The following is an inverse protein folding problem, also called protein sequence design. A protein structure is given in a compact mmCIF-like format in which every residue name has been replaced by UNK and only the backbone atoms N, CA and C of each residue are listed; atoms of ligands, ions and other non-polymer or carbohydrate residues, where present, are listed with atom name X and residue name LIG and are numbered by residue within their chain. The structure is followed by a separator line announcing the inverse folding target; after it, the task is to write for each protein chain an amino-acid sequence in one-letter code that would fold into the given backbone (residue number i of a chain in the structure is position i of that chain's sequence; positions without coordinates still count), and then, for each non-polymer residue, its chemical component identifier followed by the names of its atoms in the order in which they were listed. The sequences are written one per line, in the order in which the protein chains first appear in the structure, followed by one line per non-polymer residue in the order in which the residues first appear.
data_IF_295180591255
#
_entry.id   IF_295180591255
#
_cell.length_a   1.000
_cell.length_b   1.000
_cell.length_c   1.000
_cell.angle_alpha   90.00
_cell.angle_beta   90.00
_cell.angle_gamma   90.00
#
_symmetry.space_group_name_H-M   'P 1'
#
loop_
_entity.id
_entity.type
_entity.pdbx_description
1 polymer ?
#
# COMPACT_ATOMS: atom_id res chain seq x y z
N UNK A 1 -40.59 -11.19 -61.59
CA UNK A 1 -39.24 -11.36 -61.04
C UNK A 1 -38.96 -11.57 -59.67
N UNK A 2 -39.42 -13.34 -59.75
CA UNK A 2 -39.08 -13.46 -58.03
C UNK A 2 -37.48 -14.82 -57.87
N UNK A 3 -36.72 -13.88 -56.86
CA UNK A 3 -35.51 -14.39 -56.96
C UNK A 3 -35.83 -15.65 -55.57
N UNK A 4 -35.24 -16.52 -55.77
CA UNK A 4 -35.21 -17.44 -54.87
C UNK A 4 -33.60 -17.96 -53.78
N UNK A 5 -34.22 -17.35 -52.19
CA UNK A 5 -32.92 -16.94 -51.45
C UNK A 5 -33.12 -18.72 -51.46
N UNK A 6 -31.50 -19.06 -51.36
CA UNK A 6 -31.57 -20.82 -50.64
C UNK A 6 -30.86 -20.62 -49.65
N UNK A 7 -30.99 -21.04 -48.48
CA UNK A 7 -30.60 -21.32 -47.16
C UNK A 7 -30.04 -22.70 -47.51
N UNK A 8 -28.53 -22.57 -47.03
CA UNK A 8 -27.39 -23.72 -47.19
C UNK A 8 -27.70 -23.97 -45.07
N UNK A 9 -28.14 -25.19 -44.76
CA UNK A 9 -28.26 -25.43 -43.14
C UNK A 9 -27.13 -26.81 -43.57
N UNK A 10 -25.68 -26.47 -42.72
CA UNK A 10 -24.65 -27.43 -42.54
C UNK A 10 -25.18 -27.45 -41.02
N UNK A 11 -25.22 -28.77 -41.28
CA UNK A 11 -25.36 -30.07 -39.96
C UNK A 11 -24.14 -30.45 -39.69
N UNK A 12 -24.13 -30.11 -38.41
CA UNK A 12 -22.71 -30.35 -37.16
C UNK A 12 -22.71 -31.64 -36.88
N UNK A 13 -22.29 -32.82 -37.48
CA UNK A 13 -22.56 -33.70 -36.20
C UNK A 13 -21.71 -34.06 -35.52
N UNK A 14 -22.08 -33.98 -34.18
CA UNK A 14 -21.51 -34.42 -32.85
C UNK A 14 -21.09 -35.61 -33.21
N UNK A 15 -19.24 -36.09 -32.66
CA UNK A 15 -19.07 -36.92 -32.35
C UNK A 15 -19.00 -37.21 -30.77
N UNK A 16 -19.54 -37.76 -30.42
CA UNK A 16 -19.41 -38.30 -28.86
C UNK A 16 -18.17 -39.12 -28.55
N UNK A 17 -16.95 -38.99 -28.30
CA UNK A 17 -15.84 -39.60 -27.90
C UNK A 17 -16.18 -40.06 -25.98
N UNK A 18 -16.60 -41.33 -25.81
CA UNK A 18 -16.41 -41.59 -24.53
C UNK A 18 -15.15 -41.96 -24.08
N UNK A 19 -14.46 -41.19 -23.17
CA UNK A 19 -13.72 -41.48 -22.38
C UNK A 19 -14.04 -41.86 -21.19
N UNK A 20 -13.88 -43.42 -20.95
CA UNK A 20 -13.91 -43.60 -19.06
C UNK A 20 -12.92 -42.88 -18.41
N UNK A 21 -13.18 -42.42 -17.58
CA UNK A 21 -12.30 -42.53 -16.06
C UNK A 21 -12.24 -43.73 -15.36
N UNK A 22 -10.62 -43.33 -14.71
CA UNK A 22 -10.79 -44.70 -13.92
C UNK A 22 -11.26 -44.28 -12.33
N UNK A 23 -11.70 -45.76 -11.67
CA UNK A 23 -12.36 -45.11 -10.58
C UNK A 23 -11.22 -44.67 -9.39
N UNK A 24 -12.05 -43.46 -8.62
CA UNK A 24 -11.33 -43.28 -7.62
C UNK A 24 -10.76 -44.29 -6.59
N UNK A 25 -9.24 -44.42 -5.73
CA UNK A 25 -8.76 -45.08 -5.07
C UNK A 25 -9.55 -45.43 -3.56
N UNK A 26 -9.58 -46.18 -2.94
CA UNK A 26 -9.81 -46.40 -1.16
C UNK A 26 -9.05 -45.45 -0.65
N UNK A 27 -9.74 -45.31 0.75
CA UNK A 27 -8.80 -44.40 2.18
C UNK A 27 -8.27 -45.69 2.39
N UNK A 28 -6.71 -45.15 2.74
CA UNK A 28 -5.86 -45.89 3.70
C UNK A 28 -6.83 -45.73 5.40
N UNK A 29 -7.01 -46.73 5.65
CA UNK A 29 -6.99 -46.60 6.93
C UNK A 29 -6.03 -47.60 8.01
N UNK A 30 -4.85 -46.79 8.58
CA UNK A 30 -3.94 -46.53 9.43
C UNK A 30 -3.56 -46.29 10.23
N UNK A 31 -4.08 -47.12 11.66
CA UNK A 31 -3.99 -47.16 13.45
C UNK A 31 -2.34 -46.31 13.35
N UNK A 32 -2.58 -45.61 14.20
CA UNK A 32 -1.05 -45.13 15.14
C UNK A 32 -1.58 -44.79 16.22
N UNK A 33 -1.81 -44.92 17.25
CA UNK A 33 -1.87 -44.45 18.65
C UNK A 33 -0.22 -44.10 19.10
N UNK A 34 -0.23 -42.91 19.43
CA UNK A 34 1.20 -41.87 20.28
C UNK A 34 0.49 -41.60 20.95
N UNK A 35 1.40 -42.08 22.09
CA UNK A 35 0.87 -41.93 23.95
C UNK A 35 1.57 -40.24 24.26
N UNK A 36 0.87 -39.92 25.32
CA UNK A 36 0.88 -38.69 26.27
C UNK A 36 2.52 -38.54 26.41
N UNK A 37 3.20 -37.29 26.27
CA UNK A 37 4.60 -37.06 26.64
C UNK A 37 4.24 -36.39 28.19
N UNK A 38 5.01 -37.21 29.43
CA UNK A 38 4.57 -36.52 30.63
C UNK A 38 5.52 -35.32 31.00
N UNK A 39 4.68 -34.55 32.02
CA UNK A 39 4.90 -33.66 32.61
C UNK A 39 6.41 -33.81 33.68
N UNK A 40 6.88 -33.06 33.15
CA UNK A 40 8.31 -33.04 34.13
C UNK A 40 8.42 -31.43 35.03
N UNK A 41 7.78 -31.55 36.19
CA UNK A 41 7.79 -31.02 37.20
C UNK A 41 9.31 -31.31 38.25
N UNK A 42 9.93 -30.38 38.16
CA UNK A 42 11.03 -30.30 39.15
C UNK A 42 11.63 -29.10 39.85
N UNK A 43 11.35 -28.38 40.66
CA UNK A 43 11.47 -27.27 41.29
C UNK A 43 12.90 -27.73 41.75
N UNK A 44 14.49 -27.60 41.65
CA UNK A 44 15.08 -27.57 42.54
C UNK A 44 15.92 -26.78 43.40
N UNK A 45 15.61 -26.30 44.50
CA UNK A 45 15.85 -24.91 45.16
C UNK A 45 17.53 -25.65 45.62
N UNK A 46 18.12 -24.72 45.54
CA UNK A 46 19.67 -24.87 45.97
C UNK A 46 19.92 -23.84 47.20
N UNK A 47 20.76 -24.42 48.80
CA UNK A 47 20.82 -23.64 49.66
C UNK A 47 21.27 -22.36 49.82
N UNK A 48 21.11 -21.34 50.34
CA UNK A 48 21.91 -20.58 51.36
C UNK A 48 22.96 -21.07 51.96
N UNK A 49 24.16 -20.93 51.49
CA UNK A 49 25.16 -21.30 52.67
C UNK A 49 25.15 -19.83 52.93
N UNK A 50 25.27 -20.24 54.76
CA UNK A 50 26.40 -19.20 55.85
C UNK A 50 27.49 -18.64 55.45
N UNK A 51 28.11 -17.91 55.53
CA UNK A 51 29.32 -17.79 55.81
C UNK A 51 29.67 -16.33 56.44
N UNK A 52 29.96 -17.01 58.11
CA UNK A 52 30.46 -15.98 59.60
C UNK A 52 31.16 -15.37 59.44
N UNK A 53 31.21 -13.65 60.04
CA UNK A 53 31.78 -13.26 59.82
C UNK A 53 33.39 -13.65 61.22
N UNK A 54 34.24 -12.90 60.73
CA UNK A 54 36.00 -13.15 61.82
C UNK A 54 36.80 -12.37 61.10
N UNK A 55 37.27 -10.98 61.17
CA UNK A 55 37.85 -10.50 62.52
C UNK A 55 37.85 -9.27 62.31
N UNK A 56 38.31 -8.49 63.47
CA UNK A 56 38.36 -7.41 64.40
C UNK A 56 40.16 -7.16 63.96
N UNK A 57 40.24 -6.16 64.30
CA UNK A 57 41.25 -4.93 65.01
C UNK A 57 42.62 -4.86 64.06
N UNK A 58 43.43 -3.96 63.70
CA UNK A 58 44.50 -3.61 64.18
C UNK A 58 44.06 -2.09 63.31
N UNK A 59 44.43 -1.16 64.46
CA UNK A 59 45.02 -0.32 65.39
C UNK A 59 45.52 0.68 64.07
N UNK A 60 45.05 2.09 64.47
CA UNK A 60 45.56 3.53 64.47
C UNK A 60 47.12 3.55 65.12
N UNK A 61 47.90 4.36 63.93
CA UNK A 61 48.77 5.31 64.07
C UNK A 61 49.55 5.76 63.02
N UNK A 62 49.57 7.31 63.10
CA UNK A 62 50.75 7.85 62.78
C UNK A 62 49.98 8.47 61.11
N UNK A 63 49.49 10.19 61.34
CA UNK A 63 50.88 11.17 61.54
C UNK A 63 50.57 11.95 60.60
N UNK A 64 50.01 13.36 61.58
CA UNK A 64 49.89 14.71 61.10
C UNK A 64 50.88 14.87 59.82
N UNK A 65 50.29 15.06 58.37
CA UNK A 65 51.18 16.15 57.48
C UNK A 65 50.14 17.05 56.90
N UNK A 66 50.24 17.72 57.61
CA UNK A 66 49.41 19.12 56.66
C UNK A 66 50.09 19.46 55.09
N UNK A 67 49.08 18.96 54.43
CA UNK A 67 50.19 19.14 52.79
C UNK A 67 48.87 20.10 51.83
N UNK A 68 49.08 21.71 51.84
CA UNK A 68 48.54 22.29 51.13
C UNK A 68 47.19 21.85 50.35
N UNK A 69 45.93 22.28 50.35
CA UNK A 69 45.02 22.01 49.67
C UNK A 69 44.79 22.63 48.52
N UNK A 70 45.07 21.92 47.28
CA UNK A 70 44.51 22.31 46.18
C UNK A 70 43.38 21.48 45.69
N UNK A 71 41.98 22.13 46.13
CA UNK A 71 41.18 22.01 45.66
C UNK A 71 41.23 20.53 44.65
N UNK A 72 40.56 19.23 44.52
CA UNK A 72 40.91 18.68 43.55
C UNK A 72 39.71 19.42 42.15
N UNK A 73 40.49 19.34 41.29
CA UNK A 73 39.06 19.97 40.26
C UNK A 73 38.37 18.70 39.91
N UNK A 74 37.88 18.74 39.79
CA UNK A 74 36.17 17.97 39.97
C UNK A 74 36.44 17.79 37.89
N UNK A 75 36.52 16.74 37.63
CA UNK A 75 36.66 16.13 36.16
C UNK A 75 34.94 16.50 35.77
N UNK A 76 34.87 17.82 34.87
CA UNK A 76 33.51 17.76 34.28
C UNK A 76 32.80 16.92 33.85
N UNK A 77 31.68 15.73 33.99
CA UNK A 77 31.12 14.94 33.66
C UNK A 77 31.20 14.99 32.15
N UNK A 78 31.76 14.30 30.86
CA UNK A 78 31.96 13.66 29.93
C UNK A 78 29.97 15.11 29.44
N UNK A 79 29.82 15.59 28.12
CA UNK A 79 28.66 16.32 27.45
C UNK A 79 27.94 14.72 27.39
N UNK A 80 26.62 14.90 28.28
CA UNK A 80 25.37 14.19 27.55
C UNK A 80 25.66 13.87 26.07
N UNK A 81 25.50 12.41 25.97
CA UNK A 81 25.26 12.06 24.39
C UNK A 81 24.03 13.15 23.69
N UNK A 82 24.62 14.08 23.29
CA UNK A 82 23.18 15.08 22.30
C UNK A 82 22.77 13.70 21.75
N UNK A 83 21.21 13.18 21.81
CA UNK A 83 20.64 12.57 21.31
C UNK A 83 19.52 13.16 20.47
N UNK A 84 20.74 13.24 19.16
CA UNK A 84 20.06 13.61 17.88
C UNK A 84 18.38 13.36 17.73
N UNK A 85 17.61 13.97 17.13
CA UNK A 85 16.33 13.62 16.98
C UNK A 85 16.61 12.40 15.88
N UNK A 86 16.28 11.28 15.58
CA UNK A 86 15.96 10.59 14.66
C UNK A 86 14.90 11.03 14.01
N UNK A 87 15.11 11.73 12.82
CA UNK A 87 13.91 11.83 11.48
C UNK A 87 13.03 10.73 11.48
N UNK A 88 11.99 11.72 11.59
CA UNK A 88 10.77 9.91 10.95
C UNK A 88 10.61 9.26 9.63
N UNK A 89 10.51 8.01 9.77
CA UNK A 89 10.47 7.64 8.29
C UNK A 89 9.98 7.87 7.75
N UNK A 90 10.23 7.85 6.38
CA UNK A 90 9.28 8.32 5.19
C UNK A 90 8.20 7.17 4.76
N UNK A 91 6.74 8.12 5.30
CA UNK A 91 5.72 7.09 4.42
C UNK A 91 5.28 6.93 3.37
N UNK A 92 5.95 5.78 2.73
CA UNK A 92 5.13 5.51 1.06
C UNK A 92 3.98 5.81 0.89
N UNK A 93 3.14 6.30 0.29
CA UNK A 93 1.90 5.71 -0.33
C UNK A 93 1.64 4.93 -1.97
N UNK A 94 0.87 4.08 -1.71
CA UNK A 94 0.98 3.80 -3.31
C UNK A 94 -0.88 3.80 -3.56
N UNK A 95 -0.76 5.05 -4.70
CA UNK A 95 -2.30 5.27 -5.62
C UNK A 95 -2.26 4.76 -6.78
N UNK A 96 -3.06 3.47 -6.50
CA UNK A 96 -3.90 2.65 -7.62
C UNK A 96 -4.62 3.31 -8.69
N UNK A 97 -4.35 3.39 -10.11
CA UNK A 97 -5.45 3.59 -10.88
C UNK A 97 -6.15 2.92 -10.92
N UNK A 98 -7.23 2.82 -11.76
CA UNK A 98 -8.46 2.22 -12.43
C UNK A 98 -8.16 2.07 -13.85
N UNK A 99 -8.64 0.98 -14.11
CA UNK A 99 -8.24 0.19 -15.76
C UNK A 99 -9.17 -1.47 -15.89
N UNK A 100 -10.06 -1.47 -14.96
CA UNK A 100 -10.69 -3.24 -14.92
C UNK A 100 -9.59 -4.08 -14.58
N UNK A 101 -10.23 -5.28 -16.04
CA UNK A 101 -9.05 -6.44 -15.57
C UNK A 101 -7.51 -6.03 -16.29
N UNK A 102 -6.64 -4.72 -16.40
CA UNK A 102 -5.40 -4.21 -16.24
C UNK A 102 -4.87 -3.59 -14.58
N UNK A 103 -6.04 -4.12 -13.55
CA UNK A 103 -5.66 -3.89 -12.18
C UNK A 103 -4.98 -5.18 -11.85
N UNK A 104 -4.92 -6.04 -12.02
CA UNK A 104 -4.18 -7.37 -11.89
C UNK A 104 -2.51 -7.03 -12.11
N UNK A 105 -2.19 -5.40 -13.30
CA UNK A 105 -1.00 -4.98 -12.98
C UNK A 105 -0.40 -4.45 -11.38
N UNK A 106 -1.38 -3.94 -10.52
CA UNK A 106 -0.93 -3.59 -9.28
C UNK A 106 -0.25 -4.47 -8.58
N UNK A 107 -0.57 -5.47 -8.22
CA UNK A 107 -0.34 -6.84 -7.89
C UNK A 107 1.54 -6.78 -8.12
N UNK A 108 1.86 -7.31 -9.30
CA UNK A 108 3.19 -6.98 -9.85
C UNK A 108 4.14 -5.47 -9.02
N UNK A 109 3.30 -4.78 -9.11
CA UNK A 109 4.01 -3.46 -8.97
C UNK A 109 4.17 -3.84 -7.48
N UNK A 110 3.20 -3.83 -6.46
CA UNK A 110 3.19 -4.00 -5.11
C UNK A 110 4.05 -4.99 -4.80
N UNK A 111 3.98 -6.06 -5.47
CA UNK A 111 5.54 -7.37 -5.60
C UNK A 111 6.80 -7.18 -5.44
N UNK A 112 7.12 -6.65 -6.57
CA UNK A 112 8.36 -5.95 -6.74
C UNK A 112 8.95 -4.55 -6.27
N UNK A 113 8.07 -3.67 -5.53
CA UNK A 113 8.21 -3.05 -4.34
C UNK A 113 8.56 -3.53 -3.04
N UNK A 114 7.80 -4.56 -2.60
CA UNK A 114 7.66 -5.23 -1.26
C UNK A 114 9.52 -6.20 -1.35
N UNK A 115 9.58 -6.74 -2.35
CA UNK A 115 10.95 -7.28 -2.49
C UNK A 115 12.04 -6.60 -2.50
N UNK A 116 11.96 -5.28 -2.82
CA UNK A 116 12.71 -4.37 -2.87
C UNK A 116 12.99 -3.46 -1.53
N UNK A 117 12.16 -3.62 -0.48
CA UNK A 117 12.17 -2.78 0.62
C UNK A 117 11.38 -2.07 0.78
N UNK A 118 10.28 -1.69 -0.36
CA UNK A 118 9.64 -0.48 -0.38
C UNK A 118 8.19 -1.21 0.33
N UNK A 119 7.48 -0.86 1.41
CA UNK A 119 6.26 -1.65 1.61
C UNK A 119 5.39 0.13 1.80
N UNK A 120 4.78 -0.03 1.11
CA UNK A 120 3.84 1.54 1.22
C UNK A 120 2.66 1.29 2.24
N UNK A 121 3.29 2.21 2.92
CA UNK A 121 1.89 2.52 4.17
C UNK A 121 0.84 3.07 4.05
N UNK A 122 0.76 3.63 3.01
CA UNK A 122 -0.87 3.92 2.93
C UNK A 122 -1.32 3.72 1.51
N UNK A 123 -2.68 3.19 1.01
CA UNK A 123 -2.92 2.90 0.23
C UNK A 123 -4.53 3.89 -0.36
N UNK A 124 -4.22 4.14 -1.76
CA UNK A 124 -5.75 4.97 -2.06
C UNK A 124 -5.77 3.92 -3.31
N UNK A 125 -7.07 4.08 -4.06
CA UNK A 125 -7.61 3.29 -5.29
C UNK A 125 -8.74 3.60 -5.51
N UNK A 126 -8.77 3.63 -7.17
CA UNK A 126 -9.62 3.73 -7.90
C UNK A 126 -10.14 2.85 -8.84
N UNK A 127 -11.64 1.95 -8.54
CA UNK A 127 -12.21 1.01 -9.27
C UNK A 127 -11.54 -0.65 -9.54
N UNK A 128 -10.71 -1.17 -10.08
CA UNK A 128 -9.61 -1.95 -10.06
C UNK A 128 -8.82 -2.05 -8.93
N UNK A 129 -8.16 -0.56 -9.11
CA UNK A 129 -6.85 -0.27 -7.71
C UNK A 129 -7.15 -0.12 -6.86
N UNK A 130 -9.01 -0.02 -6.57
CA UNK A 130 -9.24 0.29 -5.34
C UNK A 130 -9.70 -1.57 -4.52
N UNK A 131 -10.06 -2.34 -5.57
CA UNK A 131 -10.10 -3.89 -4.96
C UNK A 131 -8.84 -3.88 -4.65
N UNK A 132 -7.05 -4.12 -5.67
CA UNK A 132 -6.21 -4.96 -5.47
C UNK A 132 -5.63 -4.03 -3.95
N UNK A 133 -6.29 -2.49 -3.48
CA UNK A 133 -5.72 -1.56 -2.45
C UNK A 133 -6.76 -2.15 -1.21
N UNK A 134 -7.87 -2.76 -1.18
CA UNK A 134 -7.81 -3.17 -0.28
C UNK A 134 -7.72 -4.60 0.44
N UNK A 135 -7.37 -5.12 -0.67
CA UNK A 135 -6.36 -6.61 -0.42
C UNK A 135 -5.53 -6.42 0.43
N UNK A 136 -4.57 -5.28 -0.65
CA UNK A 136 -3.29 -5.04 0.01
C UNK A 136 -3.60 -4.14 1.57
N UNK A 137 -4.22 -3.35 1.43
CA UNK A 137 -4.61 -2.64 2.83
C UNK A 137 -4.77 -3.68 3.79
N UNK A 138 -5.93 -5.21 4.03
CA UNK A 138 -6.30 -5.70 4.68
C UNK A 138 -4.89 -6.66 5.37
N UNK A 139 -3.50 -6.59 4.81
CA UNK A 139 -2.50 -7.12 5.02
C UNK A 139 -2.40 -8.16 4.35
N UNK A 140 -2.86 -8.65 3.14
CA UNK A 140 -2.48 -9.91 2.21
C UNK A 140 -0.98 -9.17 1.64
N UNK A 141 -0.10 -9.88 1.08
CA UNK A 141 1.14 -9.95 0.45
C UNK A 141 0.70 -9.73 -0.88
N UNK A 142 2.25 -9.41 -1.47
CA UNK A 142 1.42 -9.54 -2.98
C UNK A 142 1.79 -10.98 -3.61
N UNK A 143 2.41 -12.16 -3.33
CA UNK A 143 2.24 -13.38 -3.40
C UNK A 143 0.57 -14.14 -3.25
N UNK A 144 0.65 -13.75 -1.63
CA UNK A 144 -1.32 -13.77 -1.47
C UNK A 144 -2.47 -13.27 -2.73
N UNK A 145 -1.60 -12.00 -2.89
CA UNK A 145 -2.99 -11.17 -3.58
C UNK A 145 -2.76 -12.12 -5.24
N UNK A 146 -0.93 -12.35 -6.02
CA UNK A 146 -1.38 -13.18 -7.00
C UNK A 146 -1.96 -14.45 -6.99
N UNK A 147 -1.77 -15.32 -5.77
CA UNK A 147 -2.27 -16.43 -5.62
C UNK A 147 -3.70 -16.55 -5.76
N UNK A 148 -4.60 -15.69 -5.07
CA UNK A 148 -6.39 -15.32 -4.92
C UNK A 148 -6.78 -14.93 -6.38
N UNK A 149 -5.87 -14.07 -7.29
CA UNK A 149 -5.53 -13.10 -8.74
C UNK A 149 -5.90 -14.62 -9.85
N UNK A 150 -4.81 -15.58 -9.47
CA UNK A 150 -4.82 -17.15 -10.17
C UNK A 150 -6.04 -17.49 -9.94
N UNK A 151 -6.53 -17.66 -8.85
CA UNK A 151 -7.77 -18.54 -8.34
C UNK A 151 -9.24 -17.71 -8.78
N UNK A 152 -9.49 -16.88 -9.24
CA UNK A 152 -10.07 -15.94 -9.75
C UNK A 152 -11.17 -16.28 -10.69
N UNK A 153 -12.47 -16.88 -10.17
CA UNK A 153 -13.47 -17.61 -11.22
C UNK A 153 -14.13 -15.91 -11.78
N UNK A 154 -14.37 -15.11 -12.62
CA UNK A 154 -14.58 -13.87 -13.22
C UNK A 154 -16.34 -14.03 -12.86
N UNK A 155 -16.86 -15.51 -13.00
CA UNK A 155 -18.55 -15.60 -12.51
C UNK A 155 -18.61 -15.24 -11.00
N UNK A 156 -17.63 -15.69 -10.66
CA UNK A 156 -17.76 -15.34 -8.96
C UNK A 156 -17.64 -13.96 -8.33
N UNK A 157 -17.43 -12.81 -9.33
CA UNK A 157 -17.51 -11.23 -8.87
C UNK A 157 -18.58 -10.53 -9.85
N UNK A 158 -18.89 -11.32 -11.04
CA UNK A 158 -20.06 -10.52 -11.65
C UNK A 158 -21.70 -11.07 -11.12
N UNK A 159 -22.33 -10.41 -10.86
CA UNK A 159 -23.89 -10.44 -11.23
C UNK A 159 -24.67 -10.01 -12.30
N UNK A 160 -25.09 -10.81 -13.36
CA UNK A 160 -25.71 -9.81 -14.39
C UNK A 160 -27.42 -9.96 -13.73
N UNK A 161 -28.08 -8.66 -13.76
CA UNK A 161 -29.57 -8.86 -14.02
C UNK A 161 -30.39 -8.60 -15.33
N UNK A 162 -30.76 -9.99 -15.54
CA UNK A 162 -31.28 -10.22 -16.48
C UNK A 162 -32.65 -9.17 -16.96
N UNK A 163 -33.18 -8.58 -15.81
CA UNK A 163 -34.39 -7.09 -15.47
C UNK A 163 -34.12 -6.09 -15.92
N UNK A 164 -32.64 -5.68 -15.74
CA UNK A 164 -32.44 -4.32 -15.47
C UNK A 164 -31.61 -3.58 -16.76
N UNK A 165 -31.35 -3.83 -17.54
CA UNK A 165 -31.02 -3.33 -18.96
C UNK A 165 -30.15 -4.33 -18.89
N UNK A 166 -29.82 -5.30 -18.37
CA UNK A 166 -28.13 -6.07 -18.65
C UNK A 166 -27.27 -5.70 -17.91
N UNK A 167 -27.44 -4.62 -17.13
CA UNK A 167 -26.14 -4.37 -16.45
C UNK A 167 -26.06 -5.00 -14.45
N UNK A 168 -24.70 -5.01 -14.57
CA UNK A 168 -24.31 -5.55 -13.04
C UNK A 168 -24.14 -5.10 -12.16
N UNK A 169 -24.60 -5.89 -11.25
CA UNK A 169 -25.09 -5.10 -9.54
C UNK A 169 -24.52 -4.90 -8.94
N UNK A 170 -23.13 -6.15 -8.90
CA UNK A 170 -22.19 -5.73 -8.12
C UNK A 170 -21.97 -5.90 -6.95
N UNK A 171 -23.01 -6.87 -6.45
CA UNK A 171 -23.21 -7.44 -4.69
C UNK A 171 -22.24 -8.48 -4.92
N UNK A 172 -22.08 -9.19 -5.83
CA UNK A 172 -20.80 -10.19 -5.60
C UNK A 172 -19.66 -9.72 -5.68
N UNK A 173 -19.30 -8.68 -5.84
CA UNK A 173 -17.66 -8.00 -6.02
C UNK A 173 -18.00 -7.38 -4.76
N UNK A 174 -18.89 -6.75 -3.62
CA UNK A 174 -19.25 -6.45 -2.80
C UNK A 174 -19.02 -7.36 -1.61
N UNK A 175 -19.30 -8.83 -2.08
CA UNK A 175 -19.08 -9.68 -0.52
C UNK A 175 -18.04 -10.55 -1.12
N UNK A 176 -17.46 -10.79 -2.21
CA UNK A 176 -15.84 -10.84 -2.52
C UNK A 176 -14.97 -10.08 -1.52
N UNK A 177 -14.97 -8.68 -1.85
CA UNK A 177 -13.78 -7.89 -1.12
C UNK A 177 -13.97 -7.96 0.12
N UNK A 178 -15.38 -7.95 0.73
CA UNK A 178 -15.61 -8.60 2.05
C UNK A 178 -15.24 -9.87 3.03
N UNK A 179 -15.38 -11.12 1.83
CA UNK A 179 -14.82 -11.77 2.45
C UNK A 179 -13.19 -11.46 2.65
N UNK A 180 -12.41 -11.03 1.46
CA UNK A 180 -11.38 -11.46 1.50
C UNK A 180 -10.36 -10.44 2.84
N UNK A 181 -11.31 -9.19 2.90
CA UNK A 181 -10.60 -8.55 4.03
C UNK A 181 -11.61 -8.64 5.67
N UNK A 182 -11.81 -10.14 5.53
CA UNK A 182 -12.48 -10.68 6.70
C UNK A 182 -13.60 -9.87 7.18
N UNK A 183 -14.49 -9.03 6.17
CA UNK A 183 -15.60 -8.18 6.65
C UNK A 183 -14.96 -7.36 7.83
N UNK A 184 -13.73 -6.73 7.60
CA UNK A 184 -13.34 -5.88 8.36
C UNK A 184 -13.80 -4.49 7.99
N UNK A 185 -13.90 -3.51 9.10
CA UNK A 185 -13.99 -1.64 8.16
C UNK A 185 -13.28 -1.35 8.02
N UNK A 186 -12.79 -0.07 7.03
CA UNK A 186 -12.07 0.26 6.17
C UNK A 186 -10.69 1.07 7.06
N UNK A 187 -11.71 1.75 8.49
CA UNK A 187 -10.67 1.79 9.19
C UNK A 187 -10.05 1.22 10.24
N UNK A 188 -9.68 -0.14 10.27
CA UNK A 188 -9.50 -1.09 10.78
C UNK A 188 -8.82 -1.97 9.76
N UNK A 189 -8.55 -1.81 8.88
CA UNK A 189 -7.45 -2.55 8.00
C UNK A 189 -6.21 -2.33 8.30
N UNK A 190 -5.30 -3.41 8.30
CA UNK A 190 -3.55 -2.59 8.48
C UNK A 190 -3.06 -1.48 8.08
N UNK A 191 -3.32 -1.31 7.18
CA UNK A 191 -2.95 -0.06 6.66
C UNK A 191 -4.00 0.39 6.25
N UNK A 192 -3.50 2.53 6.33
CA UNK A 192 -4.73 3.14 6.35
C UNK A 192 -5.07 3.02 4.80
N UNK A 193 -6.18 3.36 4.22
CA UNK A 193 -7.26 2.82 2.83
C UNK A 193 -8.18 4.01 2.63
N UNK A 194 -7.75 4.39 1.09
CA UNK A 194 -9.46 5.21 0.77
C UNK A 194 -9.47 4.60 -0.54
N UNK A 195 -10.94 4.06 -0.68
CA UNK A 195 -11.81 3.74 -1.71
C UNK A 195 -12.19 4.95 -2.57
N UNK A 196 -12.02 5.18 -4.02
CA UNK A 196 -12.42 6.59 -4.32
C UNK A 196 -13.32 5.90 -4.94
N UNK A 197 -14.37 7.35 -5.13
CA UNK A 197 -15.87 7.44 -6.37
C UNK A 197 -16.32 8.61 -6.29
N UNK A 198 -16.83 8.56 -7.36
CA UNK A 198 -17.98 9.84 -7.55
C UNK A 198 -19.49 9.66 -7.29
N UNK A 199 -19.50 10.56 -6.35
CA UNK A 199 -20.85 11.24 -5.96
C UNK A 199 -21.78 11.38 -7.26
N UNK A 200 -23.06 11.03 -7.88
CA UNK A 200 -23.34 10.89 -8.86
C UNK A 200 -24.20 12.12 -8.99
N UNK A 201 -25.12 13.08 -8.02
CA UNK A 201 -26.19 14.02 -7.91
C UNK A 201 -24.90 15.40 -8.47
N UNK A 202 -23.58 15.28 -7.57
CA UNK A 202 -22.72 16.63 -7.78
C UNK A 202 -21.75 15.97 -8.49
N UNK A 203 -21.08 15.06 -9.13
CA UNK A 203 -19.85 15.21 -10.09
C UNK A 203 -18.66 15.12 -8.43
N UNK A 204 -18.81 15.05 -7.32
CA UNK A 204 -17.73 15.27 -6.27
C UNK A 204 -17.10 14.11 -6.74
N UNK A 205 -15.72 14.59 -5.92
CA UNK A 205 -15.08 13.13 -5.41
C UNK A 205 -15.38 12.71 -3.73
N UNK A 206 -15.90 11.77 -3.91
CA UNK A 206 -15.76 10.54 -2.53
C UNK A 206 -14.66 9.92 -2.07
N UNK A 207 -14.19 10.37 -0.75
CA UNK A 207 -13.07 9.21 -0.42
C UNK A 207 -13.44 8.28 0.41
N UNK A 208 -13.69 6.93 0.59
CA UNK A 208 -14.45 6.17 1.48
C UNK A 208 -12.89 5.47 2.11
N UNK A 209 -13.29 6.25 3.54
CA UNK A 209 -11.68 5.91 4.24
C UNK A 209 -12.64 5.06 5.85
N UNK A 210 -13.79 4.70 5.28
CA UNK A 210 -14.47 4.41 6.69
C UNK A 210 -15.18 2.95 6.81
N UNK A 211 -16.16 2.63 7.36
CA UNK A 211 -16.87 1.57 7.15
C UNK A 211 -16.92 0.61 5.89
N UNK A 212 -17.75 0.25 5.60
CA UNK A 212 -17.97 -1.44 4.66
C UNK A 212 -16.77 -1.05 3.26
N UNK A 213 -15.77 -1.86 3.51
CA UNK A 213 -14.70 -1.88 2.70
C UNK A 213 -15.54 -2.26 1.19
N UNK A 214 -15.84 -3.45 1.09
CA UNK A 214 -16.78 -4.00 -0.52
C UNK A 214 -17.87 -3.00 -1.01
N UNK A 215 -18.69 -2.38 -0.20
CA UNK A 215 -19.31 -1.02 -0.59
C UNK A 215 -18.79 -0.61 -1.18
N UNK A 216 -17.76 0.26 -0.37
CA UNK A 216 -16.85 1.44 -1.04
C UNK A 216 -16.43 1.24 -2.06
N UNK A 217 -15.85 -0.45 -1.98
CA UNK A 217 -14.85 -0.57 -3.43
C UNK A 217 -16.08 -0.56 -4.62
N UNK A 218 -17.18 -1.42 -4.42
CA UNK A 218 -18.38 -1.90 -5.45
C UNK A 218 -18.49 -0.47 -6.02
N UNK A 219 -18.70 0.99 -5.01
CA UNK A 219 -19.03 2.63 -5.14
C UNK A 219 -17.59 2.87 -6.23
N UNK A 220 -16.78 2.44 -6.00
CA UNK A 220 -15.88 2.80 -6.59
C UNK A 220 -15.24 2.01 -7.98
N UNK A 221 -15.76 0.81 -8.33
CA UNK A 221 -16.01 0.70 -9.50
C UNK A 221 -17.11 0.07 -10.50
N UNK A 222 -18.38 1.03 -9.87
CA UNK A 222 -19.43 1.15 -10.58
C UNK A 222 -19.39 1.76 -11.82
N UNK A 223 -19.25 1.22 -12.98
CA UNK A 223 -18.75 2.13 -14.31
C UNK A 223 -19.91 2.18 -15.09
N UNK A 224 -19.97 3.42 -15.37
CA UNK A 224 -21.64 4.63 -15.94
C UNK A 224 -21.92 3.13 -17.75
N UNK A 225 -22.97 2.94 -17.17
CA UNK A 225 -23.43 1.91 -18.46
C UNK A 225 -22.98 0.51 -18.56
N UNK A 226 -22.37 0.16 -17.41
CA UNK A 226 -22.10 -1.52 -17.23
C UNK A 226 -22.71 -1.78 -15.20
N UNK A 227 -22.32 -1.14 -14.47
CA UNK A 227 -22.72 -1.63 -13.32
C UNK A 227 -23.87 -0.06 -13.03
N UNK A 228 -24.62 -0.89 -11.62
CA UNK A 228 -25.71 -0.09 -11.33
C UNK A 228 -24.63 0.74 -10.58
N UNK A 229 -25.25 2.31 -10.18
CA UNK A 229 -25.00 3.04 -9.41
C UNK A 229 -25.14 2.54 -7.96
N UNK A 230 -24.23 2.68 -6.69
CA UNK A 230 -24.52 2.23 -5.19
C UNK A 230 -25.02 3.26 -4.47
N UNK A 231 -25.72 3.18 -4.21
CA UNK A 231 -26.76 4.10 -2.65
C UNK A 231 -25.82 3.72 -1.57
N UNK A 232 -25.27 4.54 -0.91
CA UNK A 232 -24.64 4.81 0.74
C UNK A 232 -25.05 6.25 1.13
N UNK A 233 -25.57 6.32 2.48
CA UNK A 233 -25.86 7.17 2.84
C UNK A 233 -27.09 8.33 2.33
N UNK A 234 -28.03 7.73 1.45
CA UNK A 234 -28.82 7.98 0.72
C UNK A 234 -28.29 8.84 -0.30
N UNK A 235 -27.00 8.69 -1.01
CA UNK A 235 -26.78 9.32 -2.21
C UNK A 235 -26.15 8.12 -2.88
N UNK A 236 -26.03 8.20 -4.62
CA UNK A 236 -25.34 7.37 -5.43
C UNK A 236 -24.20 7.87 -6.16
N UNK A 237 -23.54 6.73 -5.88
CA UNK A 237 -22.13 6.45 -6.70
C UNK A 237 -21.95 5.87 -7.75
N UNK A 238 -20.63 6.02 -8.48
CA UNK A 238 -20.36 5.81 -9.87
C UNK A 238 -18.69 5.61 -9.68
N UNK A 239 -18.21 5.25 -11.01
CA UNK A 239 -17.09 4.73 -10.54
C UNK A 239 -15.84 5.87 -10.57
N UNK A 240 -15.15 5.92 -9.60
CA UNK A 240 -14.23 7.31 -9.17
C UNK A 240 -13.52 7.39 -10.59
N UNK A 241 -12.90 6.35 -11.62
CA UNK A 241 -12.20 6.78 -12.44
C UNK A 241 -13.08 7.97 -13.52
N UNK A 242 -14.14 8.38 -13.16
CA UNK A 242 -14.85 9.23 -14.14
C UNK A 242 -14.27 11.08 -13.61
N UNK A 243 -13.43 10.83 -12.17
CA UNK A 243 -13.29 12.23 -11.21
C UNK A 243 -12.12 12.10 -10.97
N UNK A 244 -11.42 11.14 -10.54
CA UNK A 244 -10.01 10.54 -10.40
C UNK A 244 -9.55 9.06 -10.52
N UNK A 245 -9.37 9.22 -11.89
CA UNK A 245 -8.96 7.78 -12.10
C UNK A 245 -7.59 7.30 -11.40
N UNK A 246 -6.46 8.38 -10.80
CA UNK A 246 -5.34 7.37 -9.98
C UNK A 246 -5.38 8.46 -8.92
N UNK A 247 -5.49 8.62 -7.48
CA UNK A 247 -6.05 8.95 -6.70
C UNK A 247 -4.96 9.39 -5.63
N UNK A 248 -4.38 10.28 -6.20
CA UNK A 248 -2.93 10.54 -5.78
C UNK A 248 -3.53 11.92 -4.54
N UNK A 249 -4.28 12.25 -4.78
CA UNK A 249 -4.31 13.34 -3.13
C UNK A 249 -5.13 12.52 -2.26
N UNK A 250 -5.95 11.10 -2.59
CA UNK A 250 -6.47 10.55 -1.64
C UNK A 250 -5.18 9.74 -0.66
N UNK A 251 -4.60 9.45 -1.52
CA UNK A 251 -2.65 8.92 -0.73
C UNK A 251 -2.42 10.08 0.26
N UNK A 252 -1.97 11.38 -0.63
CA UNK A 252 -1.51 12.05 0.71
C UNK A 252 -2.59 12.82 1.62
N UNK A 253 -3.53 12.48 1.66
CA UNK A 253 -4.90 12.72 2.44
C UNK A 253 -4.38 11.69 4.08
N UNK A 254 -4.25 10.49 3.43
CA UNK A 254 -4.07 9.64 4.79
C UNK A 254 -2.34 9.62 4.91
N UNK A 255 -1.91 10.78 4.77
CA UNK A 255 -0.55 11.14 5.17
C UNK A 255 0.90 10.63 4.49
N UNK A 256 0.52 10.01 3.24
CA UNK A 256 1.88 9.99 2.56
C UNK A 256 3.31 11.33 2.40
N UNK A 257 4.35 10.77 2.91
CA UNK A 257 5.40 11.62 2.57
C UNK A 257 5.61 11.47 1.22
N UNK A 258 5.49 10.45 0.37
CA UNK A 258 6.04 9.71 -0.83
C UNK A 258 4.91 9.47 -1.76
N UNK A 259 4.41 9.91 -2.78
CA UNK A 259 3.02 9.16 -3.25
C UNK A 259 3.69 8.47 -4.72
N UNK A 260 3.46 6.92 -4.83
CA UNK A 260 3.97 6.55 -5.83
C UNK A 260 2.43 5.86 -6.40
N UNK A 261 2.25 6.56 -7.96
CA UNK A 261 1.46 6.12 -8.54
C UNK A 261 1.43 5.28 -9.59
N UNK A 262 0.31 4.12 -9.68
CA UNK A 262 0.50 3.29 -11.04
C UNK A 262 -0.81 3.90 -11.27
N UNK A 263 -0.59 3.76 -13.27
CA UNK A 263 -0.82 4.35 -13.89
C UNK A 263 -1.75 3.24 -14.83
N UNK A 264 -2.83 2.85 -15.10
CA UNK A 264 -3.02 1.98 -15.69
C UNK A 264 -4.31 2.26 -16.85
N UNK A 265 -4.52 3.32 -16.84
CA UNK A 265 -5.46 3.95 -17.39
C UNK A 265 -5.90 3.35 -19.26
N UNK A 266 -7.06 3.72 -19.44
CA UNK A 266 -7.43 3.32 -21.03
C UNK A 266 -7.07 4.57 -21.35
N UNK A 267 -6.31 4.50 -22.46
CA UNK A 267 -6.46 5.39 -23.78
C UNK A 267 -7.56 5.36 -24.58
N UNK A 268 -7.44 6.60 -25.65
CA UNK A 268 -8.64 6.62 -26.57
C UNK A 268 -7.78 5.94 -27.37
N UNK A 269 -8.81 4.85 -28.10
CA UNK A 269 -8.67 3.63 -29.20
C UNK A 269 -8.02 4.41 -30.52
N UNK A 270 -8.07 5.45 -30.91
CA UNK A 270 -7.98 5.98 -32.22
C UNK A 270 -9.11 5.43 -32.87
N UNK A 271 -9.87 4.63 -32.65
CA UNK A 271 -11.00 3.95 -33.67
C UNK A 271 -12.10 4.96 -33.22
N UNK A 272 -12.67 5.34 -34.20
CA UNK A 272 -14.35 6.00 -33.66
C UNK A 272 -15.08 4.64 -33.53
N UNK A 273 -15.89 4.37 -31.81
CA UNK A 273 -16.88 3.47 -31.73
C UNK A 273 -18.41 3.71 -32.43
N UNK A 274 -18.99 2.90 -33.05
CA UNK A 274 -20.23 2.94 -34.16
C UNK A 274 -21.68 2.73 -33.09
N UNK A 275 -21.19 2.26 -31.77
CA UNK A 275 -22.40 1.98 -30.99
C UNK A 275 -22.47 3.05 -29.69
N UNK A 276 -23.95 3.24 -28.98
CA UNK A 276 -23.82 4.44 -27.88
C UNK A 276 -22.85 4.33 -27.21
N UNK A 277 -23.13 2.91 -26.22
CA UNK A 277 -22.12 2.31 -25.21
C UNK A 277 -20.80 2.81 -25.83
N UNK A 278 -20.30 2.05 -26.78
CA UNK A 278 -18.78 2.54 -26.74
C UNK A 278 -18.34 3.97 -26.99
N UNK A 279 -19.39 4.85 -28.07
CA UNK A 279 -19.13 6.51 -27.56
C UNK A 279 -18.95 6.94 -26.12
N UNK A 280 -20.19 5.96 -25.10
CA UNK A 280 -19.92 6.85 -23.66
C UNK A 280 -18.86 6.17 -22.82
N UNK A 281 -17.90 5.30 -23.39
CA UNK A 281 -16.68 4.99 -22.79
C UNK A 281 -15.69 5.50 -23.36
N UNK A 282 -15.52 6.00 -24.42
CA UNK A 282 -14.45 6.66 -25.10
C UNK A 282 -14.28 7.76 -24.54
N UNK A 283 -15.24 8.29 -24.38
CA UNK A 283 -15.90 9.85 -24.04
C UNK A 283 -15.57 9.86 -22.28
N UNK A 284 -15.99 8.70 -21.50
CA UNK A 284 -14.83 8.70 -20.34
C UNK A 284 -14.15 8.66 -20.56
N UNK A 285 -13.32 7.39 -21.20
CA UNK A 285 -11.86 7.34 -21.57
C UNK A 285 -10.67 8.60 -21.65
N UNK A 286 -11.73 9.64 -22.62
CA UNK A 286 -10.97 10.72 -23.22
C UNK A 286 -10.46 11.74 -21.84
N UNK A 287 -11.86 11.86 -21.02
CA UNK A 287 -11.88 12.63 -19.57
C UNK A 287 -10.78 12.31 -18.82
N UNK A 288 -10.55 10.88 -18.79
CA UNK A 288 -10.73 9.96 -17.55
C UNK A 288 -8.36 10.35 -17.90
N UNK A 289 -8.33 10.20 -18.73
CA UNK A 289 -6.71 10.66 -19.44
C UNK A 289 -6.16 11.76 -19.28
N UNK A 290 -7.17 12.79 -19.20
CA UNK A 290 -7.06 14.25 -19.35
C UNK A 290 -6.82 14.67 -17.57
N UNK A 291 -7.88 14.01 -16.70
CA UNK A 291 -7.86 14.09 -15.32
C UNK A 291 -6.65 13.23 -14.81
N UNK A 292 -6.40 11.95 -15.19
CA UNK A 292 -4.89 11.23 -15.07
C UNK A 292 -3.98 12.22 -15.26
N UNK A 293 -3.92 12.44 -15.95
CA UNK A 293 -2.47 13.47 -15.91
C UNK A 293 -2.34 14.24 -15.52
N UNK A 294 -3.33 15.48 -15.11
CA UNK A 294 -3.42 16.27 -13.79
C UNK A 294 -3.08 15.59 -12.11
N UNK A 295 -3.52 14.18 -12.17
CA UNK A 295 -2.92 13.79 -10.65
C UNK A 295 -1.54 13.40 -10.71
N UNK A 296 -1.70 12.68 -12.04
CA UNK A 296 0.15 12.05 -12.12
C UNK A 296 1.11 12.71 -11.88
N UNK A 297 0.73 14.60 -12.17
CA UNK A 297 1.45 15.50 -11.96
C UNK A 297 1.94 16.18 -10.51
N UNK A 298 1.37 15.42 -9.65
CA UNK A 298 1.45 15.65 -8.10
C UNK A 298 2.10 14.33 -7.46
N UNK A 299 2.03 13.44 -8.28
CA UNK A 299 2.72 12.01 -7.62
C UNK A 299 4.24 12.56 -7.66
N UNK A 300 5.22 11.96 -6.75
CA UNK A 300 6.47 11.69 -6.50
C UNK A 300 6.92 10.81 -7.54
N UNK A 301 6.37 9.53 -7.93
CA UNK A 301 6.97 8.53 -8.94
C UNK A 301 5.75 8.14 -9.68
N UNK A 302 6.10 8.25 -11.17
CA UNK A 302 4.91 7.01 -11.69
C UNK A 302 5.47 6.48 -12.63
N UNK A 303 4.13 4.77 -12.17
CA UNK A 303 4.60 3.81 -12.73
C UNK A 303 3.33 3.56 -13.49
N UNK A 304 3.78 3.64 -14.98
CA UNK A 304 3.12 2.91 -16.32
C UNK A 304 3.49 1.42 -16.73
N UNK A 305 2.67 0.05 -16.35
CA UNK A 305 2.53 -0.95 -16.74
C UNK A 305 2.40 -1.10 -18.17
N UNK A 306 3.22 -2.09 -19.20
CA UNK A 306 2.32 -1.90 -20.46
C UNK A 306 1.43 -2.54 -20.65
N UNK A 307 -0.01 -1.95 -20.45
CA UNK A 307 -1.38 -3.24 -20.01
C UNK A 307 -2.11 -2.60 -21.04
N UNK A 308 -1.70 -1.76 -22.27
CA UNK A 308 -2.90 -1.20 -22.94
C UNK A 308 -3.73 -2.08 -24.07
N UNK A 309 -3.00 -2.85 -24.65
CA UNK A 309 -3.46 -3.99 -25.04
C UNK A 309 -4.43 -4.98 -24.59
N UNK A 310 -4.18 -4.75 -23.04
CA UNK A 310 -4.89 -5.75 -22.50
C UNK A 310 -6.43 -5.45 -22.70
N UNK A 311 -7.55 -6.27 -22.73
CA UNK A 311 -9.02 -5.64 -22.54
C UNK A 311 -9.57 -5.41 -21.79
N UNK A 312 -11.02 -4.39 -21.20
CA UNK A 312 -10.98 -4.39 -20.02
C UNK A 312 -11.77 -5.34 -19.26
N UNK A 313 -12.13 -6.51 -19.95
CA UNK A 313 -13.20 -7.93 -19.74
C UNK A 313 -12.20 -8.92 -19.50
N UNK A 314 -10.60 -8.83 -19.81
CA UNK A 314 -9.97 -10.18 -20.38
C UNK A 314 -9.19 -10.31 -19.14
N UNK A 315 -9.69 -11.23 -18.15
CA UNK A 315 -9.01 -11.71 -17.22
C UNK A 315 -8.45 -12.96 -17.16
N UNK A 316 -8.40 -13.24 -18.75
CA UNK A 316 -7.26 -14.34 -18.87
C UNK A 316 -5.50 -13.87 -19.23
N UNK A 317 -5.77 -12.89 -19.33
CA UNK A 317 -4.12 -12.10 -19.14
C UNK A 317 -4.14 -11.59 -17.69
N UNK A 318 -4.44 -12.04 -17.03
CA UNK A 318 -3.60 -11.28 -15.84
C UNK A 318 -2.61 -12.13 -15.57
N UNK A 319 -1.22 -12.89 -15.62
CA UNK A 319 -0.29 -13.10 -15.80
C UNK A 319 0.36 -12.40 -15.93
N UNK A 320 0.00 -11.94 -17.86
CA UNK A 320 0.75 -10.92 -18.37
C UNK A 320 0.26 -9.38 -17.91
N UNK A 321 -0.84 -9.42 -17.24
CA UNK A 321 -0.69 -7.81 -16.53
C UNK A 321 0.22 -7.93 -14.84
N UNK A 322 0.18 -8.60 -14.57
CA UNK A 322 1.09 -8.85 -13.30
C UNK A 322 2.50 -8.87 -13.87
N UNK A 323 3.03 -9.90 -14.70
CA UNK A 323 4.49 -9.38 -15.32
C UNK A 323 4.17 -8.18 -15.65
N UNK A 324 3.88 -7.19 -16.28
CA UNK A 324 4.23 -5.73 -17.04
C UNK A 324 4.32 -4.84 -15.58
N UNK A 325 3.50 -5.35 -14.61
CA UNK A 325 3.35 -4.58 -12.87
C UNK A 325 5.04 -4.58 -13.03
N UNK A 326 5.27 -6.07 -12.88
CA UNK A 326 6.41 -6.03 -11.68
C UNK A 326 7.89 -5.28 -12.98
N UNK A 327 8.31 -5.75 -14.32
CA UNK A 327 8.52 -4.78 -15.32
C UNK A 327 9.06 -3.56 -15.15
N UNK A 328 7.46 -2.93 -14.91
CA UNK A 328 7.42 -1.24 -14.55
C UNK A 328 7.78 -0.69 -13.37
N UNK A 329 7.83 -1.56 -12.30
CA UNK A 329 8.51 -1.39 -11.24
C UNK A 329 9.42 -1.42 -10.96
N UNK A 330 10.34 -2.50 -11.30
CA UNK A 330 11.56 -2.41 -11.32
C UNK A 330 12.15 -1.56 -12.31
N UNK A 331 11.94 -1.41 -13.45
CA UNK A 331 12.40 0.11 -13.97
C UNK A 331 12.29 1.63 -13.36
N UNK A 332 11.25 1.78 -12.64
CA UNK A 332 11.27 2.82 -11.62
C UNK A 332 12.24 2.92 -10.13
N UNK A 333 12.70 1.71 -9.89
CA UNK A 333 13.32 1.55 -8.73
C UNK A 333 14.43 2.33 -8.38
N UNK A 334 15.55 2.59 -9.23
CA UNK A 334 16.56 3.69 -9.28
C UNK A 334 15.81 5.40 -8.92
N UNK A 335 15.11 5.41 -9.38
CA UNK A 335 14.18 7.04 -9.12
C UNK A 335 13.42 6.76 -7.55
N UNK A 336 12.76 5.65 -7.47
CA UNK A 336 12.07 5.76 -6.21
C UNK A 336 13.17 5.45 -5.56
N UNK A 337 14.34 4.95 -5.07
CA UNK A 337 15.37 5.09 -4.19
C UNK A 337 16.25 6.88 -4.06
N UNK A 338 16.24 7.32 -5.23
CA UNK A 338 16.61 8.30 -5.21
C UNK A 338 15.76 9.62 -4.65
N UNK A 339 14.44 9.55 -4.76
CA UNK A 339 13.62 10.41 -4.03
C UNK A 339 13.74 10.00 -2.67
N UNK A 340 13.36 9.09 -1.97
CA UNK A 340 13.19 8.65 -0.90
C UNK A 340 14.63 8.95 0.12
N UNK A 341 15.88 8.81 -0.56
CA UNK A 341 17.26 9.47 -0.38
C UNK A 341 17.29 11.24 -0.03
N UNK A 342 16.72 11.16 -1.18
CA UNK A 342 16.72 13.78 -1.16
C UNK A 342 15.50 13.69 -0.19
N UNK A 343 14.10 12.89 0.66
CA UNK A 343 13.37 13.17 1.00
C UNK A 343 14.05 13.03 2.36
N UNK A 344 15.09 12.04 2.61
CA UNK A 344 16.02 11.52 4.45
C UNK A 344 16.67 12.55 4.42
N UNK A 345 17.38 12.96 3.59
CA UNK A 345 18.03 14.27 3.79
C UNK A 345 17.97 15.61 3.82
N UNK A 346 16.53 15.89 3.14
CA UNK A 346 15.58 17.23 3.59
C UNK A 346 15.46 16.97 5.34
N UNK A 347 14.95 16.10 5.51
CA UNK A 347 14.43 15.86 6.61
C UNK A 347 15.63 16.14 8.27
N UNK A 348 16.76 15.25 7.55
CA UNK A 348 17.76 15.44 8.47
C UNK A 348 18.63 16.89 8.48
N UNK A 349 18.28 18.09 7.26
CA UNK A 349 18.85 19.30 7.41
C UNK A 349 17.87 19.50 8.52
N UNK A 350 16.43 19.17 8.26
CA UNK A 350 15.12 20.27 9.36
C UNK A 350 15.53 19.45 10.67
N UNK A 351 15.86 18.73 10.73
CA UNK A 351 16.45 18.30 11.81
C UNK A 351 17.86 18.77 12.88
N UNK A 352 18.48 19.12 12.17
CA UNK A 352 19.90 19.58 12.82
C UNK A 352 19.77 20.59 13.23
N UNK A 353 20.12 20.86 14.94
CA UNK A 353 19.99 22.44 15.85
C UNK A 353 20.63 23.09 14.36
N UNK A 354 19.93 24.48 14.84
CA UNK A 354 20.27 25.62 14.38
C UNK A 354 22.16 25.82 14.42
N UNK A 355 22.93 26.23 13.84
CA UNK A 355 24.36 26.47 14.50
C UNK A 355 24.26 27.04 15.53
N UNK A 356 25.23 26.67 16.55
CA UNK A 356 24.92 27.58 17.93
C UNK A 356 26.05 28.49 16.79
N UNK A 357 25.24 29.90 17.83
CA UNK A 357 25.99 31.19 17.17
C UNK A 357 27.63 31.08 17.39
N UNK A 358 28.44 31.37 17.08
CA UNK A 358 29.85 31.82 17.53
C UNK A 358 29.97 32.76 18.67
N UNK A 359 30.32 32.26 19.74
CA UNK A 359 30.36 33.40 20.96
C UNK A 359 30.95 34.52 20.17
N UNK A 360 30.26 35.78 19.99
CA UNK A 360 30.26 36.84 19.93
C UNK A 360 31.70 37.16 21.01
N UNK A 361 33.12 37.32 20.33
CA UNK A 361 34.06 38.40 21.07
C UNK A 361 33.63 38.86 21.82
N UNK A 362 33.66 39.57 22.53
CA UNK A 362 33.40 41.28 23.70
C UNK A 362 34.55 41.40 23.42
N UNK A 363 34.54 42.76 22.68
CA UNK A 363 35.79 43.45 22.19
C UNK A 363 35.60 44.29 23.14
N UNK A 364 37.02 44.46 23.57
CA UNK A 364 37.35 45.11 24.58
C UNK A 364 37.21 46.64 24.54
N UNK A 365 36.64 47.66 25.10
CA UNK A 365 36.19 49.21 25.34
C UNK A 365 37.71 49.60 24.60
N UNK A 366 37.61 50.98 23.76
CA UNK A 366 38.65 51.55 23.79
C UNK A 366 39.73 52.01 24.75
N UNK A 367 39.08 52.49 25.30
CA UNK A 367 40.19 52.09 27.04
C UNK A 367 40.33 51.13 27.80
N UNK A 368 39.91 49.77 27.35
CA UNK A 368 40.48 48.59 27.91
C UNK A 368 41.38 48.08 27.03
N UNK A 369 41.79 48.50 25.47
CA UNK A 369 42.27 48.27 24.75
C UNK A 369 43.60 49.12 24.93
N UNK A 370 43.57 50.49 25.45
CA UNK A 370 44.53 51.18 26.12
C UNK A 370 45.06 50.53 27.32
N UNK A 371 44.48 50.09 27.62
CA UNK A 371 45.05 49.22 29.49
C UNK A 371 45.14 48.12 29.39
N UNK A 372 45.83 47.48 27.77
CA UNK A 372 46.72 46.18 27.67
C UNK A 372 45.39 45.36 28.01
N UNK A 373 43.96 45.52 28.16
CA UNK A 373 42.80 44.28 27.67
C UNK A 373 42.92 43.86 26.16
N UNK A 374 43.17 42.37 26.62
CA UNK A 374 43.03 41.75 25.30
C UNK A 374 41.41 41.46 25.09
N UNK A 375 40.55 40.79 24.18
CA UNK A 375 39.58 40.55 23.50
C UNK A 375 39.51 39.27 23.85
N UNK A 376 38.07 39.30 24.70
CA UNK A 376 37.96 37.30 25.19
C UNK A 376 37.22 36.67 24.65
N UNK A 377 37.58 36.26 23.62
CA UNK A 377 36.63 35.11 22.91
C UNK A 377 36.61 33.61 24.04
#
# INVERSE_FOLDING_TARGET
MRTKVRTHQKRFTFFLLNREFPPPCPPRHGFGMLAPFPESSAASALPMSLFRPRMLLSVALIGLLAGCGGDPVRPTPPPAPTVVPQAKPIRIGIALGGGAAKGFAHIGVIKMLEANGFEPAVVSGTSAGSVVGALYASGMDAFQMQSKAVALDEASIRDVRLFSGGLVQGQKLQDYVNEQVANRPAERLKKPFAAVATQLETGERAIFVRGNVGQAVRASSSIPGVFEPVKIGGRNYIDGGVVSPVPVDAARQLGADLVIAVDISSKASGKAPTDMLGIVNQSISIMGQRLGEQELARADIVIRPKVLDIGAADFSQRGTAILEGEKAAMAAMPQIRAKIQQLQRARAAAAAPAPVAAPKCEEASRLGKLMGRKDKC
#
